data_IF_420611167054
#
_entry.id   IF_420611167054
#
_cell.length_a   1.000
_cell.length_b   1.000
_cell.length_c   1.000
_cell.angle_alpha   90.00
_cell.angle_beta   90.00
_cell.angle_gamma   90.00
#
_symmetry.space_group_name_H-M   'P 1'
#
loop_
_entity.id
_entity.type
_entity.pdbx_description
1 polymer ?
#
# COMPACT_ATOMS: atom_id res chain seq x y z
N UNK A 1 17.35 -11.05 -0.62
CA UNK A 1 16.44 -12.03 -0.19
C UNK A 1 17.56 -13.22 -0.65
N UNK A 2 18.08 -13.42 -1.89
CA UNK A 2 18.87 -14.33 -2.38
C UNK A 2 20.27 -15.02 -1.07
N UNK A 3 20.52 -14.34 -0.15
CA UNK A 3 21.19 -14.88 0.48
C UNK A 3 20.64 -15.10 2.49
N UNK A 4 19.66 -14.76 2.33
CA UNK A 4 18.97 -14.21 3.81
C UNK A 4 18.49 -16.15 4.37
N UNK A 5 18.12 -16.82 3.23
CA UNK A 5 17.43 -17.55 3.11
C UNK A 5 15.63 -17.46 3.34
N UNK A 6 15.76 -16.12 3.24
CA UNK A 6 14.07 -15.53 3.31
C UNK A 6 13.25 -16.36 1.51
N UNK A 7 12.02 -16.51 1.79
CA UNK A 7 11.58 -16.75 0.74
C UNK A 7 10.28 -15.75 0.20
N UNK A 8 10.10 -15.20 -0.40
CA UNK A 8 8.40 -14.40 -0.79
C UNK A 8 7.20 -15.14 -1.57
N UNK A 9 6.44 -15.17 -0.94
CA UNK A 9 5.02 -15.82 -1.52
C UNK A 9 4.28 -14.76 -2.19
N UNK A 10 3.82 -14.79 -3.36
CA UNK A 10 3.32 -13.24 -3.66
C UNK A 10 1.73 -14.09 -3.49
N UNK A 11 0.98 -13.27 -3.27
CA UNK A 11 -0.39 -13.12 -3.12
C UNK A 11 -1.65 -12.63 -3.64
N UNK A 12 -1.38 -11.40 -4.04
CA UNK A 12 -2.04 -10.66 -5.44
C UNK A 12 -1.20 -9.62 -5.82
N UNK A 13 -1.50 -9.32 -7.15
CA UNK A 13 -0.80 -7.51 -7.46
C UNK A 13 -2.10 -6.68 -7.42
N UNK A 14 -2.11 -5.64 -7.42
CA UNK A 14 -2.83 -3.95 -7.23
C UNK A 14 -2.18 -2.99 -8.14
N UNK A 15 -2.91 -2.43 -8.69
CA UNK A 15 -2.88 -0.70 -8.78
C UNK A 15 -3.20 -0.58 -8.16
N UNK A 16 -1.69 0.90 -8.22
CA UNK A 16 -1.60 1.94 -7.20
C UNK A 16 -2.88 3.04 -7.29
N UNK A 17 -3.43 3.40 -6.03
CA UNK A 17 -4.53 3.98 -5.48
C UNK A 17 -3.84 5.38 -4.84
N UNK A 18 -4.35 6.32 -5.16
CA UNK A 18 -4.12 7.75 -4.06
C UNK A 18 -5.38 7.62 -3.06
N UNK A 19 -4.89 7.35 -1.68
CA UNK A 19 -5.83 7.85 -0.76
C UNK A 19 -5.57 9.65 -0.20
N UNK A 20 -6.35 10.01 -0.38
CA UNK A 20 -7.46 11.34 -0.35
C UNK A 20 -7.91 11.56 0.24
N UNK A 21 -8.42 12.88 1.14
CA UNK A 21 -9.41 13.31 1.82
C UNK A 21 -10.87 13.61 0.95
N UNK A 22 -12.29 13.18 1.51
CA UNK A 22 -12.77 13.13 0.32
C UNK A 22 -13.52 14.39 0.42
N UNK A 23 -13.01 15.67 0.51
CA UNK A 23 -12.88 16.72 0.59
C UNK A 23 -12.23 17.91 -0.57
N UNK A 24 -11.25 17.00 -0.64
CA UNK A 24 -10.49 17.49 -1.64
C UNK A 24 -10.71 17.12 -3.01
N UNK A 25 -10.63 18.20 -4.06
CA UNK A 25 -11.27 18.36 -5.85
C UNK A 25 -10.78 16.91 -6.46
N UNK A 26 -9.80 16.38 -6.08
CA UNK A 26 -9.72 15.04 -6.83
C UNK A 26 -10.30 14.14 -6.66
N UNK A 27 -10.88 13.96 -5.31
CA UNK A 27 -11.72 13.06 -4.64
C UNK A 27 -12.81 12.57 -6.14
N UNK A 28 -13.54 13.61 -6.68
CA UNK A 28 -14.85 13.14 -7.88
C UNK A 28 -13.85 12.60 -9.34
N UNK A 29 -12.43 12.40 -8.97
CA UNK A 29 -11.84 11.70 -10.66
C UNK A 29 -11.82 10.62 -10.42
N UNK A 30 -12.11 9.69 -11.86
CA UNK A 30 -11.88 8.59 -12.06
C UNK A 30 -10.98 7.85 -12.35
N UNK A 31 -9.56 8.62 -12.39
CA UNK A 31 -8.02 8.63 -11.96
C UNK A 31 -7.65 9.94 -11.76
N UNK A 32 -6.33 9.47 -11.42
CA UNK A 32 -5.45 11.08 -11.24
C UNK A 32 -3.93 10.41 -11.37
N UNK A 33 -3.14 11.61 -12.39
CA UNK A 33 -2.07 11.75 -12.06
C UNK A 33 -0.66 11.64 -11.37
N UNK A 34 0.56 11.61 -11.25
CA UNK A 34 1.67 12.06 -10.42
C UNK A 34 1.76 14.21 -10.62
N UNK A 35 1.54 14.44 -11.46
CA UNK A 35 1.19 15.66 -12.89
C UNK A 35 0.80 16.09 -11.45
N UNK A 36 -1.23 15.84 -11.59
CA UNK A 36 -2.01 16.06 -10.33
C UNK A 36 -1.70 16.21 -8.90
N UNK A 37 -0.93 15.34 -8.34
CA UNK A 37 -0.30 15.69 -7.51
C UNK A 37 0.39 16.21 -7.23
N UNK A 38 1.64 16.83 -7.90
CA UNK A 38 2.61 17.66 -7.78
C UNK A 38 2.40 18.74 -6.43
N UNK A 39 1.41 19.70 -6.23
CA UNK A 39 1.60 20.57 -5.45
C UNK A 39 1.22 19.94 -3.83
N UNK A 40 0.31 18.52 -4.08
CA UNK A 40 -0.14 18.45 -3.02
C UNK A 40 1.26 17.93 -1.89
N UNK A 41 0.95 17.98 -0.30
CA UNK A 41 1.72 16.87 0.36
C UNK A 41 1.50 15.72 0.36
N UNK A 42 2.55 15.08 0.15
CA UNK A 42 2.79 14.00 -0.23
C UNK A 42 2.93 13.41 1.53
N UNK A 43 2.36 12.03 2.08
CA UNK A 43 2.99 11.59 3.41
C UNK A 43 2.63 10.23 2.91
N UNK A 44 4.07 10.02 3.56
CA UNK A 44 4.75 8.60 3.66
C UNK A 44 5.12 7.78 4.91
N UNK A 45 5.13 6.89 5.06
CA UNK A 45 5.91 6.34 6.13
C UNK A 45 7.48 5.98 6.09
N UNK A 46 7.79 6.19 7.22
CA UNK A 46 9.69 6.25 7.84
C UNK A 46 9.96 4.58 7.62
N UNK A 47 10.23 4.18 6.65
CA UNK A 47 10.69 3.02 6.49
C UNK A 47 11.74 2.62 6.88
N UNK A 48 12.78 3.36 7.55
CA UNK A 48 13.90 3.34 8.01
C UNK A 48 15.36 3.54 6.73
N UNK A 49 16.21 3.04 7.53
CA UNK A 49 17.77 3.33 6.62
C UNK A 49 17.83 1.70 5.57
N UNK A 50 17.27 1.07 5.52
CA UNK A 50 16.81 -0.08 4.96
C UNK A 50 16.04 0.09 3.87
N UNK A 51 15.75 0.88 3.38
CA UNK A 51 14.62 1.27 2.79
C UNK A 51 15.30 1.37 1.02
N UNK A 52 14.48 0.42 0.34
CA UNK A 52 15.12 -0.06 -1.06
C UNK A 52 13.38 0.04 -1.76
N UNK A 53 13.71 0.10 -3.34
CA UNK A 53 12.51 0.26 -4.10
C UNK A 53 11.96 -0.85 -3.99
N UNK A 54 12.65 -2.27 -3.99
CA UNK A 54 12.28 -4.16 -4.48
C UNK A 54 11.71 -4.41 -3.00
N UNK A 55 11.68 -3.55 -1.83
CA UNK A 55 11.32 -4.14 -0.48
C UNK A 55 10.78 -2.58 0.25
N UNK A 56 9.90 -1.17 -0.40
CA UNK A 56 9.93 -0.22 0.05
C UNK A 56 8.29 -0.68 0.80
N UNK A 57 7.65 -0.52 1.92
CA UNK A 57 6.04 -0.86 1.94
C UNK A 57 5.27 0.41 1.10
N UNK A 58 5.93 1.04 0.72
CA UNK A 58 4.86 2.40 -0.13
C UNK A 58 6.12 1.99 -1.38
N UNK A 59 4.95 1.96 -2.42
CA UNK A 59 5.38 2.12 -3.70
C UNK A 59 5.35 3.71 -4.06
N UNK A 60 6.59 3.92 -5.12
CA UNK A 60 7.41 4.94 -5.62
C UNK A 60 7.77 5.99 -4.20
N UNK A 61 8.39 5.50 -3.20
CA UNK A 61 8.89 5.91 -1.57
C UNK A 61 9.90 6.40 -2.51
N UNK A 62 10.92 6.10 -3.59
CA UNK A 62 12.29 6.40 -3.62
C UNK A 62 11.97 7.58 -4.33
N UNK A 63 10.86 7.86 -5.11
CA UNK A 63 10.56 9.34 -5.84
C UNK A 63 10.72 10.55 -5.11
N UNK A 64 11.29 11.31 -5.09
CA UNK A 64 11.24 12.76 -4.12
C UNK A 64 10.08 13.47 -4.85
N UNK A 65 8.77 13.91 -3.95
CA UNK A 65 8.19 14.95 -3.89
C UNK A 65 8.49 16.22 -2.79
N UNK A 66 8.56 17.11 -3.82
CA UNK A 66 8.55 18.66 -3.93
C UNK A 66 8.05 18.90 -1.97
N UNK A 67 6.64 18.42 -1.65
CA UNK A 67 6.26 18.34 -0.45
C UNK A 67 6.03 17.31 0.65
N UNK A 68 7.55 16.47 0.81
CA UNK A 68 7.01 15.72 1.61
C UNK A 68 7.16 15.17 3.08
N UNK A 69 6.13 14.47 3.73
CA UNK A 69 5.79 15.12 4.78
C UNK A 69 6.29 13.37 5.54
N UNK A 70 7.33 13.11 6.44
CA UNK A 70 7.39 11.48 6.90
C UNK A 70 6.54 11.46 8.51
N UNK A 71 6.07 10.28 8.34
CA UNK A 71 5.40 10.07 9.86
C UNK A 71 6.34 8.24 10.29
N UNK A 72 5.80 8.37 11.73
CA UNK A 72 6.57 7.07 12.06
C UNK A 72 5.12 6.29 12.78
N UNK A 73 4.12 6.51 12.18
CA UNK A 73 2.65 5.18 12.59
C UNK A 73 1.45 5.95 11.32
N UNK A 74 1.00 5.07 11.38
CA UNK A 74 -0.04 4.89 9.92
C UNK A 74 -1.34 5.90 10.34
N UNK A 75 -1.91 5.64 12.01
CA UNK A 75 -3.13 6.44 12.11
C UNK A 75 -2.97 7.96 11.66
N UNK A 76 -1.15 8.32 12.36
CA UNK A 76 -1.11 9.95 11.68
C UNK A 76 -0.89 10.22 10.25
N UNK A 77 -0.83 9.53 9.29
CA UNK A 77 -1.32 9.56 7.71
C UNK A 77 -2.49 10.08 7.75
N UNK A 78 -3.54 9.18 8.60
CA UNK A 78 -4.79 9.70 7.80
C UNK A 78 -5.27 10.69 8.50
N UNK A 79 -4.85 11.03 9.95
CA UNK A 79 -5.17 12.33 10.17
C UNK A 79 -4.54 13.39 9.48
N UNK A 80 -3.20 13.71 8.73
CA UNK A 80 -2.77 14.40 8.53
C UNK A 80 -2.82 14.76 6.38
N UNK A 81 -3.82 13.79 6.17
CA UNK A 81 -4.46 13.44 5.03
C UNK A 81 -5.12 14.40 4.81
N UNK A 82 -6.38 14.81 6.43
CA UNK A 82 -7.49 15.37 6.51
C UNK A 82 -7.32 16.85 6.38
N UNK A 83 -6.61 17.43 7.66
CA UNK A 83 -5.92 18.04 8.16
C UNK A 83 -4.68 19.47 7.25
N UNK A 84 -3.68 18.23 6.68
CA UNK A 84 -3.34 19.13 5.77
C UNK A 84 -3.57 19.47 3.78
N UNK A 85 -4.71 18.47 3.80
CA UNK A 85 -5.14 17.88 2.78
C UNK A 85 -3.95 17.21 1.50
N UNK A 86 -2.87 16.73 2.47
CA UNK A 86 -1.83 15.66 1.71
C UNK A 86 -2.70 14.46 0.92
N UNK A 87 -2.01 13.40 0.41
CA UNK A 87 -2.00 11.97 0.13
C UNK A 87 -0.87 10.92 0.59
N UNK A 88 -1.46 9.87 0.22
CA UNK A 88 -0.55 8.91 -0.06
C UNK A 88 -0.83 7.99 -0.51
N UNK A 89 -0.11 6.82 -1.30
CA UNK A 89 -0.15 6.07 -2.60
C UNK A 89 -0.22 4.56 -1.86
N UNK A 90 -1.47 3.90 -2.13
CA UNK A 90 -1.41 2.70 -1.47
C UNK A 90 -2.43 1.25 -2.68
N UNK A 91 -2.31 0.21 -2.43
CA UNK A 91 -3.05 -0.61 -3.47
C UNK A 91 -4.68 -0.45 -3.78
N UNK A 92 -5.43 0.85 -3.15
CA UNK A 92 -6.60 0.77 -3.22
C UNK A 92 -7.57 0.11 -2.44
N UNK A 93 -7.02 -0.89 -1.24
CA UNK A 93 -7.92 -1.41 -0.58
C UNK A 93 -8.30 -0.98 0.98
N UNK A 94 -8.83 -0.52 0.87
CA UNK A 94 -9.89 0.08 2.60
C UNK A 94 -10.88 0.12 2.77
N UNK A 95 -11.43 -0.36 3.74
CA UNK A 95 -12.54 -0.73 4.28
C UNK A 95 -13.36 0.59 4.86
N UNK A 96 -14.74 0.45 4.64
CA UNK A 96 -15.64 1.94 4.42
C UNK A 96 -15.89 1.99 5.97
N UNK A 97 -15.44 1.12 7.18
CA UNK A 97 -15.76 1.19 8.40
C UNK A 97 -13.83 1.88 8.53
N UNK A 98 -13.13 2.09 7.91
CA UNK A 98 -11.76 2.43 8.56
C UNK A 98 -11.59 4.19 8.67
N UNK A 99 -12.36 4.66 7.67
CA UNK A 99 -12.50 6.22 7.84
C UNK A 99 -12.99 6.56 6.36
N UNK A 100 -14.27 7.48 6.65
CA UNK A 100 -15.44 7.49 5.53
C UNK A 100 -14.56 8.72 4.64
N UNK A 101 -14.11 9.84 5.35
CA UNK A 101 -13.51 11.05 4.77
C UNK A 101 -12.42 10.32 3.82
N UNK A 102 -11.89 9.31 4.06
CA UNK A 102 -10.75 9.42 2.97
C UNK A 102 -11.66 8.58 1.70
N UNK A 103 -10.90 8.65 0.33
CA UNK A 103 -11.20 8.11 -0.93
C UNK A 103 -9.95 7.30 -1.56
N UNK A 104 -10.34 6.02 -2.20
CA UNK A 104 -9.02 5.95 -3.03
C UNK A 104 -9.42 5.75 -4.44
N UNK A 105 -8.48 6.74 -5.06
CA UNK A 105 -8.36 6.93 -6.39
C UNK A 105 -7.60 5.80 -7.38
N UNK A 106 -7.72 5.75 -8.65
CA UNK A 106 -6.54 5.15 -8.95
C UNK A 106 -5.56 6.15 -9.67
N UNK A 107 -4.32 5.56 -9.61
CA UNK A 107 -3.23 6.20 -9.76
C UNK A 107 -2.35 5.77 -11.18
N UNK A 108 -2.79 6.39 -12.59
CA UNK A 108 -2.22 6.19 -13.56
C UNK A 108 -0.60 6.07 -13.50
N UNK A 109 0.36 5.37 -13.60
CA UNK A 109 1.33 4.62 -13.68
C UNK A 109 1.39 3.44 -14.30
N UNK A 110 2.38 2.77 -14.45
CA UNK A 110 2.66 1.74 -15.21
C UNK A 110 3.56 0.34 -13.66
N UNK A 111 3.59 0.82 -12.66
CA UNK A 111 4.06 0.23 -11.44
C UNK A 111 2.88 -0.21 -11.12
N UNK A 112 3.28 -1.92 -10.69
CA UNK A 112 2.02 -2.53 -9.53
C UNK A 112 2.72 -2.95 -8.43
N UNK A 113 1.95 -3.09 -7.17
CA UNK A 113 1.94 -3.39 -5.79
C UNK A 113 1.51 -5.05 -6.15
N UNK A 114 3.03 -5.58 -5.88
CA UNK A 114 2.86 -6.66 -5.57
C UNK A 114 2.83 -7.52 -4.00
N UNK A 115 1.37 -7.52 -3.33
CA UNK A 115 1.35 -8.36 -1.96
C UNK A 115 1.76 -9.71 -1.78
N UNK A 116 2.09 -10.20 -0.70
CA UNK A 116 2.84 -11.36 0.07
C UNK A 116 3.03 -11.15 1.28
N UNK A 117 3.77 -13.08 1.33
CA UNK A 117 4.03 -12.79 2.86
C UNK A 117 5.47 -13.42 2.54
N UNK A 118 6.27 -13.52 3.98
CA UNK A 118 7.39 -14.37 3.83
C UNK A 118 7.74 -15.02 4.84
N UNK A 119 8.59 -16.29 4.14
CA UNK A 119 8.93 -17.59 4.74
C UNK A 119 10.18 -17.79 5.40
N UNK A 120 11.08 -18.39 5.85
CA UNK A 120 12.31 -18.61 6.01
C UNK A 120 12.42 -20.55 5.27
N UNK A 121 13.11 -20.34 4.08
CA UNK A 121 13.27 -21.61 3.17
C UNK A 121 13.36 -23.10 4.35
N UNK A 122 14.45 -22.99 5.32
CA UNK A 122 14.56 -23.78 6.12
C UNK A 122 13.38 -24.15 7.61
N UNK A 123 12.77 -23.09 7.46
CA UNK A 123 11.65 -23.22 8.46
C UNK A 123 10.17 -23.57 7.97
N UNK A 124 9.32 -24.74 8.67
CA UNK A 124 8.25 -25.19 8.18
C UNK A 124 7.38 -23.79 8.57
N UNK A 125 6.30 -23.78 8.15
CA UNK A 125 4.98 -22.99 8.56
C UNK A 125 4.17 -23.96 9.53
N UNK A 126 4.15 -23.18 10.90
CA UNK A 126 3.11 -23.94 12.03
C UNK A 126 1.73 -24.31 11.25
N UNK A 127 0.68 -24.70 12.08
CA UNK A 127 -0.74 -24.73 11.65
C UNK A 127 -1.18 -23.65 11.63
N UNK A 128 -0.94 -22.89 13.07
CA UNK A 128 -1.27 -21.37 12.98
C UNK A 128 -1.19 -20.45 12.20
N UNK A 129 0.27 -20.34 11.69
CA UNK A 129 0.81 -19.44 10.28
C UNK A 129 -0.27 -19.92 9.28
N UNK A 130 -0.62 -21.67 8.59
CA UNK A 130 -1.45 -21.64 7.37
C UNK A 130 -2.65 -21.42 8.09
N UNK A 131 -3.10 -21.83 9.07
CA UNK A 131 -4.81 -20.83 9.18
C UNK A 131 -4.65 -19.33 9.05
N UNK A 132 -4.14 -18.91 9.50
CA UNK A 132 -4.16 -17.21 9.56
C UNK A 132 -4.02 -17.13 7.83
N UNK A 133 -2.82 -17.36 6.92
CA UNK A 133 -3.07 -17.73 5.72
C UNK A 133 -4.00 -17.83 4.72
N UNK A 134 -4.78 -19.12 5.11
CA UNK A 134 -5.94 -19.24 4.81
C UNK A 134 -7.09 -18.44 5.34
N UNK A 135 -7.17 -18.10 6.32
CA UNK A 135 -8.16 -16.58 6.48
C UNK A 135 -7.86 -15.52 5.82
N UNK A 136 -6.13 -15.31 5.69
CA UNK A 136 -6.09 -13.75 4.39
C UNK A 136 -6.53 -13.46 3.45
N UNK A 137 -6.33 -15.10 2.74
CA UNK A 137 -6.75 -15.58 1.82
C UNK A 137 -8.50 -15.54 1.59
N UNK A 138 -9.09 -15.58 2.32
CA UNK A 138 -10.61 -15.70 2.05
C UNK A 138 -10.90 -14.29 2.28
N UNK A 139 -10.13 -13.57 3.21
CA UNK A 139 -10.30 -11.76 3.39
C UNK A 139 -10.11 -11.22 1.59
N UNK A 140 -8.53 -11.90 1.22
CA UNK A 140 -8.89 -10.92 0.05
C UNK A 140 -9.65 -11.32 -1.10
N UNK A 141 -9.75 -12.86 -1.10
CA UNK A 141 -11.33 -12.89 -1.59
C UNK A 141 -12.30 -12.22 -2.29
N UNK A 142 -13.21 -11.59 -0.39
CA UNK A 142 -13.97 -11.36 -0.02
C UNK A 142 -14.03 -10.03 -1.07
N UNK A 143 -13.16 -8.87 -0.64
CA UNK A 143 -12.59 -7.53 -2.05
C UNK A 143 -12.24 -7.80 -3.57
N UNK A 144 -13.32 -9.25 -3.87
CA UNK A 144 -13.12 -9.58 -5.31
C UNK A 144 -11.83 -9.48 -6.18
N UNK A 145 -10.55 -9.95 -5.39
CA UNK A 145 -9.40 -9.33 -5.82
C UNK A 145 -8.68 -10.75 -6.19
N UNK A 146 -8.77 -10.77 -7.38
CA UNK A 146 -7.80 -12.07 -8.03
C UNK A 146 -6.89 -12.51 -7.31
N UNK A 147 -6.55 -14.00 -6.41
CA UNK A 147 -5.41 -13.89 -5.83
C UNK A 147 -4.31 -14.98 -6.85
N UNK A 148 -3.25 -14.66 -6.90
CA UNK A 148 -2.02 -15.15 -6.99
C UNK A 148 -2.09 -16.68 -6.98
N UNK A 149 -1.80 -17.84 -7.36
CA UNK A 149 -1.75 -19.26 -7.26
C UNK A 149 -0.06 -19.38 -6.62
N UNK A 150 0.15 -19.85 -5.31
CA UNK A 150 1.05 -20.04 -4.81
C UNK A 150 1.76 -21.23 -5.04
N UNK A 151 3.30 -21.13 -5.96
CA UNK A 151 3.14 -22.57 -6.13
C UNK A 151 3.72 -23.62 -4.80
#
# INVERSE_FOLDING_TARGET
LRDSGLVFHPLFTATPHVFISRQNPLAVREHVTLEDLADLPRLTFDQGANNSFYFAEEILSTRSSAREVRVSDRATIFNLMIGLGGYTISTGIISDDLDPEIVAIPLRVDERIEIGWISHSGIPLTEQARRYLAEMRAVVASYEIELLDSP
#
